data_IF_621910994176
#
_entry.id   IF_621910994176
#
_cell.length_a   1.000
_cell.length_b   1.000
_cell.length_c   1.000
_cell.angle_alpha   90.00
_cell.angle_beta   90.00
_cell.angle_gamma   90.00
#
_symmetry.space_group_name_H-M   'P 1'
#
loop_
_entity.id
_entity.type
_entity.pdbx_description
1 polymer ?
#
# COMPACT_ATOMS: atom_id res chain seq x y z
N UNK A 1 19.03 22.95 6.78
CA UNK A 1 17.90 22.46 5.41
C UNK A 1 18.88 21.04 4.71
N UNK A 2 20.12 21.72 4.84
CA UNK A 2 21.35 20.66 3.83
C UNK A 2 21.10 19.06 4.55
N UNK A 3 21.39 18.82 6.05
CA UNK A 3 21.45 17.56 6.48
C UNK A 3 19.78 16.84 5.88
N UNK A 4 18.50 17.79 5.78
CA UNK A 4 16.89 17.16 5.53
C UNK A 4 17.30 16.50 3.80
N UNK A 5 17.95 17.06 2.84
CA UNK A 5 18.14 16.55 1.76
C UNK A 5 19.45 15.93 1.75
N UNK A 6 20.20 15.79 2.63
CA UNK A 6 21.16 14.68 2.42
C UNK A 6 20.30 13.61 3.29
N UNK A 7 19.83 13.25 3.84
CA UNK A 7 18.86 12.54 4.74
C UNK A 7 17.58 11.77 3.50
N UNK A 8 17.29 13.13 2.53
CA UNK A 8 16.47 12.37 1.77
C UNK A 8 16.92 11.70 0.77
N UNK A 9 18.43 12.36 0.17
CA UNK A 9 19.11 11.72 -0.68
C UNK A 9 19.36 9.80 -0.41
N UNK A 10 19.80 9.70 1.01
CA UNK A 10 20.48 8.80 1.56
C UNK A 10 18.93 7.38 1.49
N UNK A 11 17.60 8.44 1.87
CA UNK A 11 16.73 7.31 1.77
C UNK A 11 16.58 7.03 0.50
N UNK A 12 16.12 7.55 -0.47
CA UNK A 12 15.73 7.35 -1.95
C UNK A 12 17.38 6.12 -2.13
N UNK A 13 18.54 6.36 -2.18
CA UNK A 13 19.15 5.67 -2.13
C UNK A 13 19.13 3.79 -1.70
N UNK A 14 18.56 3.45 -0.46
CA UNK A 14 18.39 3.06 -0.13
C UNK A 14 16.66 2.26 -0.68
N UNK A 15 15.96 2.62 -0.90
CA UNK A 15 14.64 2.79 -1.51
C UNK A 15 15.55 2.18 -3.08
N UNK A 16 16.16 2.43 -3.78
CA UNK A 16 16.43 1.77 -5.05
C UNK A 16 16.70 0.06 -4.89
N UNK A 17 17.02 -0.13 -3.62
CA UNK A 17 17.13 -1.58 -3.69
C UNK A 17 16.10 -2.28 -2.33
N UNK A 18 15.04 -1.56 -2.63
CA UNK A 18 13.53 -2.42 -1.25
C UNK A 18 13.27 -3.63 -1.56
N UNK A 19 13.59 -4.09 -2.75
CA UNK A 19 13.58 -5.48 -3.06
C UNK A 19 14.33 -6.42 -2.17
N UNK A 20 15.71 -6.06 -1.55
CA UNK A 20 16.33 -7.11 -1.02
C UNK A 20 16.32 -5.82 0.72
N UNK A 21 15.63 -5.51 0.64
CA UNK A 21 15.59 -5.00 2.38
C UNK A 21 13.87 -5.66 2.73
N UNK A 22 14.04 -5.96 4.58
CA UNK A 22 12.64 -6.28 5.11
C UNK A 22 11.77 -5.42 4.71
N UNK A 23 10.00 -5.76 4.83
CA UNK A 23 9.52 -5.18 4.30
C UNK A 23 9.28 -3.71 5.91
N UNK A 24 9.77 -4.33 6.51
CA UNK A 24 9.61 -3.48 8.23
C UNK A 24 10.61 -1.93 7.75
N UNK A 25 11.52 -2.33 7.52
CA UNK A 25 12.66 -0.74 7.54
C UNK A 25 11.95 -0.68 6.23
N UNK A 26 11.74 -1.04 4.98
CA UNK A 26 11.00 -0.05 3.78
C UNK A 26 10.02 0.69 4.15
N UNK A 27 8.98 -0.07 5.16
CA UNK A 27 8.13 0.97 5.22
C UNK A 27 8.21 1.96 6.09
N UNK A 28 9.34 1.77 6.85
CA UNK A 28 9.59 3.04 8.24
C UNK A 28 10.49 3.88 7.35
N UNK A 29 11.39 3.79 6.16
CA UNK A 29 12.14 4.17 5.65
C UNK A 29 11.07 5.09 4.40
N UNK A 30 10.39 4.82 4.33
CA UNK A 30 9.47 5.42 3.54
C UNK A 30 8.70 6.56 4.34
N UNK A 31 8.05 5.94 5.28
CA UNK A 31 7.43 6.43 6.48
C UNK A 31 7.73 7.90 6.99
N UNK A 32 8.97 7.99 7.17
CA UNK A 32 10.28 8.97 7.39
C UNK A 32 10.08 10.19 6.28
N UNK A 33 10.33 9.49 5.21
CA UNK A 33 10.69 10.30 4.06
C UNK A 33 9.63 11.36 3.88
N UNK A 34 8.02 10.54 4.15
CA UNK A 34 7.11 11.09 3.87
C UNK A 34 6.86 12.30 4.67
N UNK A 35 6.92 11.87 6.21
CA UNK A 35 7.33 12.52 7.09
C UNK A 35 7.73 14.04 7.38
N UNK A 36 9.09 13.73 6.76
CA UNK A 36 10.07 14.82 6.75
C UNK A 36 9.43 15.60 5.30
N UNK A 37 9.04 15.05 4.32
CA UNK A 37 8.52 16.10 3.31
C UNK A 37 7.07 16.44 3.93
N UNK A 38 6.58 16.72 5.06
CA UNK A 38 5.29 17.51 5.58
C UNK A 38 5.68 18.23 6.73
N UNK A 39 7.13 18.72 6.99
CA UNK A 39 7.84 19.69 7.60
C UNK A 39 7.91 21.10 7.47
N UNK A 40 7.89 22.30 7.78
CA UNK A 40 8.13 23.62 7.70
C UNK A 40 9.24 23.62 6.55
N UNK A 41 8.69 23.45 5.07
CA UNK A 41 9.78 23.78 4.06
C UNK A 41 9.54 23.15 2.83
N UNK A 42 8.09 22.70 2.50
CA UNK A 42 7.30 21.95 1.66
C UNK A 42 7.63 22.76 0.40
N UNK A 43 7.60 24.15 -0.04
CA UNK A 43 7.95 25.01 -0.86
C UNK A 43 9.43 25.04 -1.53
N UNK A 44 10.53 24.39 -0.43
CA UNK A 44 11.71 24.73 -0.76
C UNK A 44 12.11 23.13 -1.28
N UNK A 45 11.84 22.21 -1.45
CA UNK A 45 12.49 20.71 -1.53
C UNK A 45 11.79 20.53 -2.66
N UNK A 46 12.37 20.43 -3.74
CA UNK A 46 11.18 19.78 -5.15
C UNK A 46 11.84 18.66 -5.05
N UNK A 47 11.34 18.07 -4.49
CA UNK A 47 11.32 15.53 -4.11
C UNK A 47 10.37 15.53 -4.71
N UNK A 48 9.82 14.81 -6.02
CA UNK A 48 8.86 14.07 -6.65
C UNK A 48 8.03 13.20 -5.66
N UNK A 49 7.28 13.13 -4.97
CA UNK A 49 6.56 11.81 -4.35
C UNK A 49 6.37 10.73 -4.89
N UNK A 50 6.48 10.78 -6.56
CA UNK A 50 6.95 9.12 -6.64
C UNK A 50 7.91 8.59 -6.58
N UNK A 51 8.42 8.94 -6.01
CA UNK A 51 9.81 8.35 -5.81
C UNK A 51 9.67 7.54 -4.58
N UNK A 52 8.79 7.95 -3.86
CA UNK A 52 8.73 7.39 -2.73
C UNK A 52 7.19 6.49 -2.83
N UNK A 53 6.40 6.54 -4.30
CA UNK A 53 5.16 5.74 -4.28
C UNK A 53 5.23 4.54 -4.98
N UNK A 54 6.48 4.93 -5.47
CA UNK A 54 6.88 3.41 -6.60
C UNK A 54 7.35 2.29 -5.74
N UNK A 55 8.40 2.14 -4.74
CA UNK A 55 8.92 1.44 -3.38
C UNK A 55 7.51 1.26 -2.50
N UNK A 56 6.83 1.91 -2.37
CA UNK A 56 5.60 1.98 -1.68
C UNK A 56 4.89 0.83 -2.07
N UNK A 57 4.62 0.85 -3.50
CA UNK A 57 4.00 0.05 -4.21
C UNK A 57 4.13 -1.45 -4.36
N UNK A 58 5.62 -1.14 -4.76
CA UNK A 58 6.42 -2.64 -4.72
C UNK A 58 6.28 -3.54 -3.24
N UNK A 59 6.16 -3.08 -1.85
CA UNK A 59 6.52 -3.49 -1.09
C UNK A 59 5.01 -4.18 -0.71
N UNK A 60 3.79 -3.69 -1.02
CA UNK A 60 2.56 -3.89 -0.37
C UNK A 60 1.81 -5.34 -0.19
N UNK A 61 2.32 -5.87 -1.39
CA UNK A 61 2.00 -7.48 -1.80
C UNK A 61 2.99 -8.53 -0.90
N UNK A 62 3.99 -7.79 -0.19
CA UNK A 62 5.29 -8.29 0.62
C UNK A 62 4.58 -8.34 2.00
N UNK A 63 3.61 -7.13 2.40
CA UNK A 63 3.44 -6.93 3.57
C UNK A 63 2.20 -8.01 4.21
N UNK A 64 1.58 -8.35 3.30
CA UNK A 64 0.14 -9.16 3.34
C UNK A 64 1.37 -10.42 3.40
N UNK A 65 1.87 -11.18 2.90
CA UNK A 65 2.57 -12.64 3.07
C UNK A 65 3.66 -12.32 4.60
N UNK A 66 3.69 -11.34 4.59
CA UNK A 66 5.03 -11.19 5.93
C UNK A 66 3.77 -11.24 7.49
N UNK A 67 2.59 -10.45 7.33
CA UNK A 67 1.10 -10.43 8.51
C UNK A 67 1.17 -12.18 8.44
N UNK A 68 0.67 -12.36 7.12
CA UNK A 68 0.71 -14.23 7.07
C UNK A 68 1.35 -15.29 7.63
N UNK A 69 2.52 -14.95 7.80
CA UNK A 69 3.65 -15.99 8.29
C UNK A 69 4.04 -16.05 9.57
N UNK A 70 3.83 -14.46 10.46
CA UNK A 70 3.52 -14.20 11.42
C UNK A 70 2.87 -14.56 12.47
N UNK A 71 1.42 -14.53 11.73
CA UNK A 71 0.32 -15.37 12.26
C UNK A 71 0.52 -17.11 12.41
N UNK A 72 0.91 -17.57 11.06
CA UNK A 72 1.20 -18.96 10.90
C UNK A 72 2.38 -19.52 12.40
N UNK A 73 3.41 -18.50 12.67
CA UNK A 73 4.29 -19.20 13.55
C UNK A 73 3.81 -18.83 14.75
N UNK A 74 2.75 -17.89 15.03
CA UNK A 74 1.76 -18.07 16.52
C UNK A 74 0.86 -19.34 16.75
N UNK A 75 0.41 -20.18 15.49
CA UNK A 75 -0.11 -20.46 15.44
C UNK A 75 0.61 -22.88 15.83
N UNK A 76 1.15 -22.38 15.40
CA UNK A 76 2.68 -23.24 15.53
C UNK A 76 3.56 -23.54 16.94
N UNK A 77 3.70 -22.62 17.88
CA UNK A 77 3.57 -22.68 19.06
C UNK A 77 5.19 -22.97 19.63
N UNK A 78 5.81 -22.57 18.72
CA UNK A 78 7.32 -22.70 19.09
C UNK A 78 8.13 -21.11 20.35
N UNK A 79 7.72 -21.54 21.51
CA UNK A 79 8.20 -21.09 22.46
C UNK A 79 8.79 -20.13 22.85
N UNK A 80 8.46 -19.00 23.86
CA UNK A 80 9.09 -18.56 24.80
C UNK A 80 9.59 -16.77 24.75
N UNK A 81 9.91 -16.10 22.96
CA UNK A 81 10.12 -14.68 23.33
C UNK A 81 9.28 -13.93 22.01
N UNK A 82 7.56 -14.64 22.18
CA UNK A 82 6.60 -14.42 21.86
C UNK A 82 6.00 -13.35 21.25
N UNK A 83 6.40 -12.59 22.92
CA UNK A 83 5.06 -11.20 23.07
C UNK A 83 5.13 -9.97 21.98
N UNK A 84 6.69 -10.12 21.65
CA UNK A 84 6.84 -8.51 21.00
C UNK A 84 6.84 -8.66 19.25
N UNK A 85 6.40 -10.03 18.90
CA UNK A 85 6.97 -9.85 17.27
C UNK A 85 5.40 -9.93 16.66
N UNK A 86 4.13 -10.24 17.94
CA UNK A 86 2.70 -9.84 16.97
C UNK A 86 2.40 -8.32 16.77
N UNK A 87 3.30 -7.67 18.01
CA UNK A 87 3.03 -6.20 17.62
C UNK A 87 4.05 -5.45 16.99
N UNK A 88 4.92 -6.03 16.31
CA UNK A 88 6.00 -5.64 15.39
C UNK A 88 5.06 -5.44 14.09
N UNK A 89 4.50 -6.62 13.93
CA UNK A 89 3.57 -6.86 12.42
C UNK A 89 2.49 -5.98 12.05
N UNK A 90 1.66 -6.08 13.31
CA UNK A 90 0.90 -4.64 14.02
C UNK A 90 0.88 -3.47 13.62
N UNK A 91 2.47 -3.00 14.30
CA UNK A 91 3.21 -1.67 14.17
C UNK A 91 3.45 -1.36 12.37
N UNK A 92 3.86 -2.24 12.16
CA UNK A 92 4.49 -2.20 10.18
C UNK A 92 2.85 -1.82 9.78
N UNK A 93 2.06 -2.55 9.69
CA UNK A 93 0.85 -2.34 8.91
C UNK A 93 0.37 -0.97 9.15
N UNK A 94 0.07 -0.43 10.67
CA UNK A 94 0.06 0.65 11.03
C UNK A 94 0.56 1.88 10.51
N UNK A 95 2.39 1.31 10.73
CA UNK A 95 2.91 1.92 9.59
C UNK A 95 3.01 2.24 7.96
N UNK A 96 2.52 1.03 7.44
CA UNK A 96 1.67 1.36 6.18
C UNK A 96 0.70 2.28 5.73
N UNK A 97 -0.37 2.19 7.22
CA UNK A 97 -1.66 2.73 6.63
C UNK A 97 -1.04 4.09 7.01
N UNK A 98 0.03 4.31 7.89
CA UNK A 98 -0.04 5.48 8.00
C UNK A 98 0.64 6.40 6.41
N UNK A 99 1.68 5.80 5.77
CA UNK A 99 2.16 5.92 4.51
C UNK A 99 1.06 6.28 3.44
N UNK A 100 -0.03 5.36 3.23
CA UNK A 100 -0.92 5.59 2.87
C UNK A 100 -2.15 6.37 2.55
N UNK A 101 -1.75 6.98 3.88
CA UNK A 101 -2.33 8.66 4.55
C UNK A 101 -2.09 9.32 4.00
N UNK A 102 -0.88 9.82 4.26
CA UNK A 102 -0.26 10.58 3.82
C UNK A 102 0.32 10.92 2.29
N UNK A 103 0.47 9.66 1.57
CA UNK A 103 0.23 9.74 0.18
C UNK A 103 -1.08 10.04 -0.73
N UNK A 104 -2.10 10.14 -0.22
CA UNK A 104 -3.52 9.85 -0.74
C UNK A 104 -4.50 10.65 0.14
N UNK A 105 -4.82 10.98 0.71
CA UNK A 105 -5.40 11.68 1.80
C UNK A 105 -5.09 13.11 2.10
N UNK A 106 -3.49 13.23 2.57
CA UNK A 106 -3.27 14.53 2.59
C UNK A 106 -2.96 15.37 1.47
N UNK A 107 -2.37 14.48 -0.04
CA UNK A 107 -2.37 15.12 -1.04
C UNK A 107 -2.77 14.82 -2.18
N UNK A 108 -3.40 15.62 -2.95
CA UNK A 108 -4.54 15.45 -4.08
C UNK A 108 -3.91 15.19 -5.45
N UNK A 109 -2.72 14.95 -5.67
CA UNK A 109 -2.12 14.82 -6.81
C UNK A 109 -2.06 13.90 -7.43
N UNK A 110 -2.26 12.60 -7.14
CA UNK A 110 -2.57 10.99 -7.92
C UNK A 110 -2.85 11.08 -9.04
N UNK A 111 -2.42 10.42 -9.93
CA UNK A 111 -3.14 10.32 -11.42
C UNK A 111 -4.22 9.00 -11.19
N UNK A 112 -5.51 9.07 -11.82
CA UNK A 112 -6.75 8.30 -11.60
C UNK A 112 -6.32 6.50 -12.14
N UNK A 113 -4.80 6.22 -12.68
CA UNK A 113 -4.41 5.07 -13.18
C UNK A 113 -3.66 4.67 -12.23
N UNK A 114 -2.89 5.80 -11.13
CA UNK A 114 -2.17 4.91 -9.45
C UNK A 114 -2.80 4.52 -9.00
N UNK A 115 -4.10 5.73 -8.71
CA UNK A 115 -4.89 5.09 -8.14
C UNK A 115 -5.55 4.12 -7.75
N UNK A 116 -6.50 3.72 -9.10
CA UNK A 116 -6.78 2.38 -9.48
C UNK A 116 -5.72 1.40 -9.34
N UNK A 117 -4.36 0.87 -9.39
CA UNK A 117 -2.94 0.11 -9.33
C UNK A 117 -3.08 0.32 -7.85
N UNK A 118 -2.93 1.03 -6.82
CA UNK A 118 -3.17 1.16 -5.45
C UNK A 118 -4.45 0.04 -4.95
N UNK A 119 -5.20 0.65 -5.33
CA UNK A 119 -6.51 0.01 -4.80
C UNK A 119 -6.91 -1.36 -5.07
N UNK A 120 -6.52 -1.92 -6.38
CA UNK A 120 -5.90 -3.40 -6.82
C UNK A 120 -5.05 -4.16 -5.99
N UNK A 121 -4.04 -3.29 -6.18
CA UNK A 121 -2.69 -3.90 -5.22
C UNK A 121 -3.47 -4.04 -3.69
N UNK A 122 -3.86 -3.33 -3.20
CA UNK A 122 -4.58 -3.16 -1.39
C UNK A 122 -5.49 -4.11 -1.36
N UNK A 123 -6.59 -4.38 -2.41
CA UNK A 123 -7.50 -5.37 -2.24
C UNK A 123 -6.75 -7.06 -2.41
N UNK A 124 -5.81 -6.95 -3.45
CA UNK A 124 -5.47 -8.15 -3.77
C UNK A 124 -4.51 -8.63 -2.01
N UNK A 125 -3.83 -7.59 -1.77
CA UNK A 125 -2.87 -7.90 -0.41
C UNK A 125 -3.87 -8.48 0.45
N UNK A 126 -4.97 -7.80 0.46
CA UNK A 126 -6.42 -7.72 1.74
C UNK A 126 -6.43 -9.14 1.72
N UNK A 127 -6.73 -9.87 0.74
CA UNK A 127 -6.72 -11.30 0.66
C UNK A 127 -5.83 -12.56 0.75
N UNK A 128 -4.63 -12.19 0.97
CA UNK A 128 -3.62 -13.31 1.65
C UNK A 128 -3.22 -12.71 3.06
N UNK A 129 -3.84 -11.68 3.89
CA UNK A 129 -3.59 -10.84 5.10
C UNK A 129 -4.84 -11.94 5.95
N UNK A 130 -4.14 -12.13 7.51
CA UNK A 130 -5.19 -12.35 8.38
C UNK A 130 -6.33 -11.63 8.66
N UNK A 131 -7.43 -11.65 8.87
CA UNK A 131 -8.24 -11.07 9.65
C UNK A 131 -8.03 -9.66 10.41
N UNK A 132 -7.54 -9.59 10.75
CA UNK A 132 -6.78 -8.55 11.89
C UNK A 132 -5.93 -7.48 10.62
N UNK A 133 -5.25 -8.07 10.15
CA UNK A 133 -4.37 -7.35 9.20
C UNK A 133 -5.37 -6.46 7.79
N UNK A 134 -6.17 -7.52 7.49
CA UNK A 134 -6.84 -6.99 6.37
C UNK A 134 -8.24 -6.37 6.40
N UNK A 135 -8.90 -6.16 7.53
CA UNK A 135 -9.48 -5.44 8.32
C UNK A 135 -9.32 -3.77 7.58
N UNK A 136 -7.82 -3.64 8.64
CA UNK A 136 -7.56 -1.71 8.44
C UNK A 136 -7.18 -1.64 7.22
N UNK A 137 -6.69 -2.78 6.39
CA UNK A 137 -6.11 -2.14 4.97
C UNK A 137 -6.96 -2.29 3.80
N UNK A 138 -8.58 -2.96 3.94
CA UNK A 138 -10.12 -2.16 3.23
C UNK A 138 -10.41 -1.46 3.81
N UNK A 139 -10.10 -0.68 4.99
CA UNK A 139 -10.58 0.20 5.40
C UNK A 139 -9.90 1.52 4.54
N UNK A 140 -8.66 1.45 4.58
CA UNK A 140 -7.89 2.35 3.82
C UNK A 140 -8.10 2.21 2.27
N UNK A 141 -7.95 1.21 1.70
CA UNK A 141 -8.43 1.22 0.50
C UNK A 141 -10.20 2.06 0.13
N UNK A 142 -10.89 1.98 1.14
CA UNK A 142 -12.52 2.46 1.11
C UNK A 142 -12.32 4.26 1.47
N UNK A 143 -11.22 4.63 2.25
CA UNK A 143 -11.26 5.61 2.61
C UNK A 143 -10.61 6.50 1.41
N UNK A 144 -9.50 5.85 0.88
CA UNK A 144 -8.95 6.23 -0.62
C UNK A 144 -10.46 6.17 -1.74
N UNK A 145 -10.77 5.52 -1.94
CA UNK A 145 -11.85 6.02 -2.76
C UNK A 145 -12.90 6.35 -2.96
N UNK A 146 -13.30 6.88 -1.54
CA UNK A 146 -14.36 8.11 -1.32
C UNK A 146 -13.82 9.23 -1.19
N UNK A 147 -12.38 9.12 -0.65
CA UNK A 147 -11.56 10.56 -1.63
C UNK A 147 -11.49 11.23 -2.68
N UNK A 148 -11.43 10.01 -3.77
CA UNK A 148 -11.12 10.12 -5.24
C UNK A 148 -12.78 9.67 -6.03
N UNK A 149 -14.35 9.43 -5.22
CA UNK A 149 -15.40 9.31 -5.76
C UNK A 149 -15.68 10.08 -6.84
N UNK A 150 -15.01 11.30 -7.36
CA UNK A 150 -15.49 12.13 -8.20
C UNK A 150 -14.77 11.23 -9.66
N UNK A 151 -13.71 10.82 -9.25
CA UNK A 151 -13.02 9.68 -10.59
C UNK A 151 -13.95 8.63 -10.98
N UNK A 152 -14.45 8.99 -12.27
CA UNK A 152 -15.76 7.51 -12.72
C UNK A 152 -14.86 6.92 -13.30
N UNK A 153 -13.37 6.67 -13.34
CA UNK A 153 -12.56 5.25 -13.63
C UNK A 153 -11.92 4.25 -12.56
N UNK A 154 -12.44 4.63 -11.02
CA UNK A 154 -11.83 3.87 -10.08
C UNK A 154 -13.68 3.07 -9.80
N UNK A 155 -14.44 3.81 -9.82
CA UNK A 155 -16.01 3.39 -9.65
C UNK A 155 -16.20 2.25 -10.93
N UNK A 156 -16.09 2.44 -12.00
CA UNK A 156 -15.78 1.86 -13.23
C UNK A 156 -15.44 0.39 -12.81
N UNK A 157 -14.43 0.00 -11.38
CA UNK A 157 -13.66 -0.88 -11.23
C UNK A 157 -14.95 -1.85 -10.31
N UNK A 158 -15.87 -0.89 -9.91
CA UNK A 158 -16.56 -1.79 -8.76
C UNK A 158 -18.12 -1.99 -9.55
N UNK A 159 -18.26 -1.84 -10.86
CA UNK A 159 -19.47 -2.25 -12.09
C UNK A 159 -18.66 -3.11 -12.59
N UNK A 160 -19.85 -3.45 -13.05
CA UNK A 160 -19.81 -5.23 -13.80
C UNK A 160 -18.87 -4.91 -15.11
N UNK A 161 -18.05 -6.30 -15.50
CA UNK A 161 -17.24 -5.99 -16.36
C UNK A 161 -17.10 -5.83 -17.58
N UNK A 162 -18.77 -5.49 -18.26
CA UNK A 162 -19.35 -5.71 -19.59
C UNK A 162 -18.60 -4.64 -19.90
N UNK A 163 -18.20 -3.55 -19.13
CA UNK A 163 -17.47 -1.79 -20.36
C UNK A 163 -15.68 -2.36 -19.71
N UNK A 164 -15.26 -3.30 -19.59
CA UNK A 164 -14.16 -3.50 -19.07
C UNK A 164 -13.04 -3.66 -20.33
N UNK A 165 -13.98 -4.51 -21.31
CA UNK A 165 -13.20 -5.04 -22.28
C UNK A 165 -12.22 -4.49 -23.62
N UNK A 166 -12.84 -3.07 -23.22
CA UNK A 166 -12.07 -1.83 -24.49
C UNK A 166 -11.07 -1.28 -23.84
N UNK A 167 -10.50 -1.66 -22.97
CA UNK A 167 -8.94 -0.47 -21.99
C UNK A 167 -7.79 -1.53 -21.95
N UNK A 168 -7.42 -2.58 -22.50
CA UNK A 168 -6.87 -3.19 -22.59
C UNK A 168 -6.61 -4.45 -21.62
N UNK A 169 -4.55 -4.91 -21.31
CA UNK A 169 -4.55 -6.06 -20.38
C UNK A 169 -4.06 -5.05 -18.39
N UNK A 170 -4.82 -5.89 -17.81
CA UNK A 170 -4.17 -5.43 -16.58
C UNK A 170 -2.63 -6.09 -16.45
N UNK A 171 -1.73 -5.65 -15.92
CA UNK A 171 -0.33 -6.26 -15.82
C UNK A 171 0.17 -6.05 -14.51
N UNK A 172 -0.11 -7.45 -13.68
CA UNK A 172 0.17 -7.50 -11.91
C UNK A 172 1.79 -6.70 -11.83
N UNK A 173 2.94 -7.13 -12.29
CA UNK A 173 3.69 -7.29 -12.00
C UNK A 173 4.00 -6.18 -12.67
N UNK A 174 3.91 -4.83 -12.97
CA UNK A 174 4.20 -3.31 -13.12
C UNK A 174 4.95 -2.95 -12.20
N UNK A 175 6.55 -2.27 -12.01
CA UNK A 175 7.21 -1.72 -10.93
C UNK A 175 5.95 -0.46 -10.85
N UNK A 176 5.94 0.19 -11.70
CA UNK A 176 5.45 1.47 -12.13
C UNK A 176 3.90 1.67 -11.79
N UNK A 177 3.08 2.14 -11.01
CA UNK A 177 1.74 2.26 -10.51
C UNK A 177 0.63 2.26 -11.84
N UNK A 178 1.64 3.64 -12.50
CA UNK A 178 0.75 4.20 -13.43
C UNK A 178 0.60 3.45 -14.80
N UNK A 179 1.73 2.35 -15.31
CA UNK A 179 1.94 1.27 -16.71
C UNK A 179 0.94 0.35 -16.03
N UNK A 180 0.55 -0.31 -14.66
CA UNK A 180 -0.46 -1.83 -14.33
C UNK A 180 -1.41 -1.94 -15.14
N UNK A 181 -2.29 -0.48 -15.81
CA UNK A 181 -3.54 -0.58 -16.42
C UNK A 181 -4.82 -1.31 -15.24
N UNK A 182 -4.41 -0.57 -14.35
CA UNK A 182 -5.54 -1.76 -13.19
C UNK A 182 -7.14 -1.11 -13.68
N UNK A 183 -7.24 -0.25 -14.15
CA UNK A 183 -8.73 0.08 -14.59
C UNK A 183 -9.17 -0.70 -15.48
N UNK A 184 -8.46 -1.44 -16.20
CA UNK A 184 -9.11 -2.41 -17.22
C UNK A 184 -9.44 -4.19 -16.64
N UNK A 185 -9.27 -4.06 -15.19
CA UNK A 185 -9.71 -5.13 -14.10
C UNK A 185 -10.66 -4.60 -12.89
N UNK A 186 -11.77 -5.57 -12.48
CA UNK A 186 -12.84 -5.67 -11.56
C UNK A 186 -12.07 -5.82 -10.65
N UNK A 187 -12.23 -5.22 -9.50
CA UNK A 187 -12.55 -5.74 -8.35
C UNK A 187 -12.81 -7.02 -7.63
N UNK A 188 -12.62 -8.14 -8.51
CA UNK A 188 -13.29 -9.04 -7.57
C UNK A 188 -12.68 -9.83 -6.61
N UNK A 189 -11.75 -8.99 -5.81
CA UNK A 189 -11.08 -9.85 -4.33
C UNK A 189 -12.05 -9.26 -3.75
N UNK A 190 -12.56 -7.86 -3.65
CA UNK A 190 -13.98 -7.57 -2.62
C UNK A 190 -14.91 -8.60 -2.59
N UNK A 191 -15.52 -9.43 -3.95
CA UNK A 191 -16.70 -10.29 -4.14
C UNK A 191 -15.97 -11.30 -3.02
N UNK A 192 -14.79 -11.63 -3.34
CA UNK A 192 -14.19 -13.36 -2.37
C UNK A 192 -13.88 -12.94 -1.13
N UNK A 193 -13.65 -11.34 -0.32
CA UNK A 193 -13.65 -11.37 0.69
C UNK A 193 -14.78 -11.24 1.41
N UNK A 194 -16.07 -10.81 0.81
CA UNK A 194 -17.18 -11.07 1.31
C UNK A 194 -17.73 -12.50 2.00
N UNK A 195 -16.74 -13.65 1.54
CA UNK A 195 -17.27 -14.79 1.98
C UNK A 195 -16.11 -15.15 3.06
N UNK A 196 -15.82 -14.21 3.45
CA UNK A 196 -14.56 -14.62 4.51
C UNK A 196 -15.26 -15.31 5.92
N UNK A 197 -14.17 -15.84 6.28
CA UNK A 197 -15.06 -16.95 7.54
C UNK A 197 -14.77 -16.37 8.86
N UNK A 198 -14.34 -15.00 8.97
CA UNK A 198 -14.26 -13.79 10.01
C UNK A 198 -15.28 -13.14 9.82
N UNK A 199 -16.70 -12.89 10.39
CA UNK A 199 -17.50 -12.04 10.27
C UNK A 199 -17.21 -10.38 10.49
N UNK A 200 -16.23 -10.13 10.67
CA UNK A 200 -15.73 -8.76 10.67
C UNK A 200 -14.88 -8.20 9.49
N UNK A 201 -14.52 -9.45 8.37
CA UNK A 201 -14.31 -8.35 7.15
C UNK A 201 -14.90 -9.01 6.11
#
# INVERSE_FOLDING_TARGET
MDAIVDLLAVLKELLKNVQYMPPDSAIYCILCALKTLRGPGRDVIPVDPKEYLIPLYSVLPRLGVSSLVSSMESAFGQSSAQYESNSNADKTIDAAIQCLDHAFLQRRELSTSRLAAFLKRLTSTSLHCPPHSSTPILVSARQINLRYATSSKVDRMLDNEEDVVAEGMFAPDAEDPEHSNAHATSLWELSLLRYHIHPMV
#
